data_IF_681751052133
#
_entry.id   IF_681751052133
#
_cell.length_a   1.000
_cell.length_b   1.000
_cell.length_c   1.000
_cell.angle_alpha   90.00
_cell.angle_beta   90.00
_cell.angle_gamma   90.00
#
_symmetry.space_group_name_H-M   'P 1'
#
loop_
_entity.id
_entity.type
_entity.pdbx_description
1 polymer ?
#
# COMPACT_ATOMS: atom_id res chain seq x y z
N UNK A 1 10.97 45.76 24.33
CA UNK A 1 11.98 45.45 25.62
C UNK A 1 10.65 45.50 27.07
N UNK A 2 10.77 44.45 27.74
CA UNK A 2 9.25 44.41 28.95
C UNK A 2 10.05 45.73 30.17
N UNK A 3 8.84 45.93 30.06
CA UNK A 3 8.80 46.93 31.20
C UNK A 3 8.91 46.02 32.78
N UNK A 4 8.45 45.25 33.34
CA UNK A 4 8.59 44.67 33.83
C UNK A 4 9.49 43.00 34.58
N UNK A 5 9.92 43.10 35.51
CA UNK A 5 11.05 41.86 35.26
C UNK A 5 10.32 40.22 35.15
N UNK A 6 10.39 39.28 34.99
CA UNK A 6 9.71 38.20 35.37
C UNK A 6 9.49 37.81 36.74
N UNK A 7 10.50 38.61 37.51
CA UNK A 7 10.45 37.99 39.12
C UNK A 7 9.63 39.03 39.95
N UNK A 8 9.12 40.47 39.63
CA UNK A 8 8.45 41.31 39.46
C UNK A 8 6.75 40.44 39.26
N UNK A 9 6.61 39.87 38.25
CA UNK A 9 5.56 39.64 37.65
C UNK A 9 5.01 38.53 38.25
N UNK A 10 5.84 37.38 39.24
CA UNK A 10 5.91 36.20 39.97
C UNK A 10 5.53 36.85 41.63
N UNK A 11 5.80 37.80 41.58
CA UNK A 11 5.32 38.75 43.20
C UNK A 11 3.55 38.92 43.15
N UNK A 12 3.92 39.96 42.24
CA UNK A 12 2.16 39.80 41.66
C UNK A 12 1.17 39.25 41.61
N UNK A 13 1.73 37.85 40.98
CA UNK A 13 0.74 37.21 40.59
C UNK A 13 0.94 35.98 41.97
N UNK A 14 1.55 35.74 42.96
CA UNK A 14 1.42 35.33 44.13
C UNK A 14 0.74 36.45 44.68
N UNK A 15 0.73 37.53 45.30
CA UNK A 15 -0.02 38.47 45.85
C UNK A 15 -1.70 38.17 45.73
N UNK A 16 -1.72 38.40 44.31
CA UNK A 16 -3.05 38.20 43.92
C UNK A 16 -3.79 37.18 43.45
N UNK A 17 -3.09 35.91 43.45
CA UNK A 17 -3.63 35.09 42.83
C UNK A 17 -3.52 33.69 44.25
N UNK A 18 -2.65 33.67 44.89
CA UNK A 18 -2.24 32.57 45.61
C UNK A 18 -3.13 32.54 46.58
N UNK A 19 -3.94 33.36 47.20
CA UNK A 19 -5.03 33.23 48.00
C UNK A 19 -6.02 32.59 47.34
N UNK A 20 -6.02 32.71 45.93
CA UNK A 20 -7.56 32.08 45.28
C UNK A 20 -7.37 30.73 44.97
N UNK A 21 -5.91 30.20 45.05
CA UNK A 21 -5.79 29.26 44.49
C UNK A 21 -5.71 28.09 45.46
N UNK A 22 -5.45 28.59 46.71
CA UNK A 22 -5.85 27.68 48.08
C UNK A 22 -7.38 27.13 48.01
N UNK A 23 -8.46 27.98 47.76
CA UNK A 23 -9.87 27.78 47.73
C UNK A 23 -10.29 26.71 47.03
N UNK A 24 -9.55 26.69 45.70
CA UNK A 24 -10.07 25.18 44.48
C UNK A 24 -10.36 24.17 45.40
N UNK A 25 -11.42 23.96 45.59
CA UNK A 25 -12.06 22.55 46.18
C UNK A 25 -11.02 21.36 45.33
N UNK A 26 -10.39 20.42 46.10
CA UNK A 26 -9.89 19.38 45.77
C UNK A 26 -10.97 18.45 44.79
N UNK A 27 -11.39 18.25 44.42
CA UNK A 27 -12.39 17.54 43.68
C UNK A 27 -11.40 16.33 43.47
N UNK A 28 -11.27 16.12 44.05
CA UNK A 28 -10.44 14.23 44.05
C UNK A 28 -11.78 13.74 42.98
N UNK A 29 -12.81 13.83 42.40
CA UNK A 29 -13.61 13.06 41.82
C UNK A 29 -13.30 13.47 40.00
N UNK A 30 -12.70 12.79 39.54
CA UNK A 30 -12.93 13.00 37.93
C UNK A 30 -14.34 12.98 37.18
N UNK A 31 -14.80 13.58 36.97
CA UNK A 31 -16.49 13.16 36.60
C UNK A 31 -16.20 12.42 35.14
N UNK A 32 -17.47 11.16 35.76
CA UNK A 32 -17.21 10.20 35.16
C UNK A 32 -17.37 10.17 33.69
N UNK A 33 -16.32 9.86 32.71
CA UNK A 33 -16.78 9.91 31.56
C UNK A 33 -17.82 9.35 31.39
N UNK A 34 -19.00 9.78 30.59
CA UNK A 34 -19.79 9.34 29.96
C UNK A 34 -19.82 8.52 28.06
N UNK A 35 -18.60 8.99 28.20
CA UNK A 35 -18.28 8.64 26.74
C UNK A 35 -17.85 6.87 26.78
N UNK A 36 -18.90 6.28 26.20
CA UNK A 36 -18.43 4.70 26.01
C UNK A 36 -17.80 4.84 24.10
N UNK A 37 -16.62 4.47 24.51
CA UNK A 37 -16.08 4.05 23.69
C UNK A 37 -16.49 2.87 22.27
N UNK A 38 -16.61 2.89 21.10
CA UNK A 38 -17.77 1.76 20.97
C UNK A 38 -16.64 0.61 20.91
N UNK A 39 -17.00 -0.83 20.57
CA UNK A 39 -16.04 -1.58 20.39
C UNK A 39 -15.40 -1.79 19.08
N UNK A 40 -14.16 -2.71 19.19
CA UNK A 40 -13.11 -2.61 17.77
C UNK A 40 -13.41 -3.02 16.80
N UNK A 41 -14.90 -4.09 16.75
CA UNK A 41 -15.44 -4.55 15.40
C UNK A 41 -16.23 -2.98 14.78
N UNK A 42 -17.15 -2.46 15.29
CA UNK A 42 -18.05 -1.22 15.08
C UNK A 42 -16.82 -0.29 14.85
N UNK A 43 -15.92 0.17 14.90
CA UNK A 43 -14.76 0.71 15.48
C UNK A 43 -14.08 0.47 13.45
N UNK A 44 -14.00 -0.57 13.00
CA UNK A 44 -13.59 -1.05 11.97
C UNK A 44 -14.23 -1.22 10.96
N UNK A 45 -15.55 -1.30 11.10
CA UNK A 45 -16.96 -0.85 10.05
C UNK A 45 -16.57 0.22 9.69
N UNK A 46 -16.71 1.26 10.90
CA UNK A 46 -16.82 2.91 10.65
C UNK A 46 -15.63 3.40 9.38
N UNK A 47 -14.56 2.76 9.63
CA UNK A 47 -13.27 2.68 9.53
C UNK A 47 -13.35 2.40 7.76
N UNK A 48 -13.82 1.18 7.50
CA UNK A 48 -13.54 1.00 6.40
C UNK A 48 -14.90 1.30 5.44
N UNK A 49 -16.12 1.57 5.81
CA UNK A 49 -16.94 2.76 4.96
C UNK A 49 -16.29 3.64 4.91
N UNK A 50 -15.60 4.80 5.45
CA UNK A 50 -15.34 6.07 5.45
C UNK A 50 -13.73 5.51 4.54
N UNK A 51 -13.34 5.05 4.53
CA UNK A 51 -12.01 4.77 3.24
C UNK A 51 -12.69 4.58 2.07
N UNK A 52 -13.56 3.54 2.27
CA UNK A 52 -14.41 3.12 1.34
C UNK A 52 -15.07 3.76 0.00
N UNK A 53 -15.99 5.15 1.13
CA UNK A 53 -16.84 5.90 0.55
C UNK A 53 -15.33 6.53 -0.28
N UNK A 54 -14.27 7.45 0.71
CA UNK A 54 -13.65 8.40 0.30
C UNK A 54 -12.65 7.68 -1.34
N UNK A 55 -12.57 6.93 -1.22
CA UNK A 55 -11.89 6.03 -2.78
C UNK A 55 -12.69 6.24 -3.69
N UNK A 56 -13.93 5.98 -3.46
CA UNK A 56 -15.14 6.12 -4.31
C UNK A 56 -15.60 7.16 -5.16
N UNK A 57 -15.57 8.26 -3.97
CA UNK A 57 -15.85 9.37 -3.86
C UNK A 57 -14.81 10.29 -4.90
N UNK A 58 -13.31 9.90 -5.10
CA UNK A 58 -12.38 10.28 -5.81
C UNK A 58 -12.25 9.68 -7.31
N UNK A 59 -13.13 9.59 -8.24
CA UNK A 59 -13.54 9.34 -9.65
C UNK A 59 -12.11 9.11 -10.61
N UNK A 60 -10.89 10.35 -10.55
CA UNK A 60 -9.74 9.61 -11.12
C UNK A 60 -8.89 8.89 -10.27
N UNK A 61 -8.83 8.99 -9.34
CA UNK A 61 -8.42 7.48 -8.12
C UNK A 61 -8.82 6.45 -8.83
N UNK A 62 -10.22 6.16 -9.04
CA UNK A 62 -11.20 4.57 -9.52
C UNK A 62 -10.49 4.63 -10.88
N UNK A 63 -10.61 5.80 -11.78
CA UNK A 63 -10.48 5.31 -13.20
C UNK A 63 -9.22 4.59 -13.60
N UNK A 64 -7.69 5.75 -12.33
CA UNK A 64 -6.45 5.00 -12.52
C UNK A 64 -6.51 3.63 -12.14
N UNK A 65 -7.15 3.55 -11.22
CA UNK A 65 -6.61 2.21 -11.01
C UNK A 65 -7.28 1.02 -11.45
N UNK A 66 -8.75 1.58 -11.79
CA UNK A 66 -9.26 0.17 -12.20
C UNK A 66 -8.80 0.01 -14.00
N UNK A 67 -8.15 1.17 -14.70
CA UNK A 67 -7.86 1.12 -15.97
C UNK A 67 -6.30 0.67 -16.05
N UNK A 68 -4.89 1.20 -14.66
CA UNK A 68 -4.13 0.81 -15.33
C UNK A 68 -3.42 -0.63 -15.21
N UNK A 69 -4.15 -1.96 -14.28
CA UNK A 69 -3.89 -2.91 -14.34
C UNK A 69 -4.26 -3.84 -15.95
N UNK A 70 -5.31 -3.94 -16.24
CA UNK A 70 -5.69 -3.78 -17.68
C UNK A 70 -4.78 -3.69 -18.85
N UNK A 71 -4.63 -2.31 -18.87
CA UNK A 71 -3.62 -1.59 -19.62
C UNK A 71 -2.53 -2.43 -20.15
N UNK A 72 -1.75 -2.14 -19.22
CA UNK A 72 -0.30 -2.61 -18.58
C UNK A 72 -0.67 -4.47 -19.04
N UNK A 73 -1.36 -5.33 -18.64
CA UNK A 73 -1.62 -6.73 -18.96
C UNK A 73 -1.59 -6.62 -20.18
N UNK A 74 -2.90 -5.71 -21.40
CA UNK A 74 -3.08 -5.71 -22.74
C UNK A 74 -1.67 -5.06 -23.31
N UNK A 75 -0.82 -4.46 -23.18
CA UNK A 75 0.69 -3.98 -23.48
C UNK A 75 1.65 -5.17 -23.53
N UNK A 76 1.91 -5.56 -22.41
CA UNK A 76 2.98 -6.61 -21.86
C UNK A 76 2.33 -7.92 -22.99
N UNK A 77 1.53 -8.18 -22.90
CA UNK A 77 0.51 -9.65 -23.64
C UNK A 77 0.51 -9.28 -24.79
N UNK A 78 0.42 -8.40 -25.58
CA UNK A 78 0.60 -7.81 -27.02
C UNK A 78 1.89 -8.00 -27.54
N UNK A 79 3.04 -7.49 -26.56
CA UNK A 79 4.52 -7.34 -27.25
C UNK A 79 4.79 -9.02 -27.23
N UNK A 80 4.62 -9.55 -26.26
CA UNK A 80 4.83 -10.84 -25.51
C UNK A 80 4.20 -11.99 -26.27
N UNK A 81 3.28 -11.81 -27.58
CA UNK A 81 3.01 -12.86 -28.25
C UNK A 81 3.55 -13.04 -29.17
N UNK A 82 4.31 -14.11 -29.18
CA UNK A 82 5.40 -14.54 -30.78
C UNK A 82 4.39 -15.30 -31.03
N UNK A 83 4.57 -15.30 -32.59
CA UNK A 83 4.16 -15.83 -33.84
C UNK A 83 5.59 -16.73 -34.42
N UNK A 84 5.68 -18.12 -34.30
CA UNK A 84 6.57 -18.98 -34.82
C UNK A 84 6.25 -18.79 -36.37
N UNK A 85 7.21 -17.83 -37.05
CA UNK A 85 7.14 -18.14 -38.65
C UNK A 85 8.45 -19.34 -38.96
N UNK A 86 7.47 -20.38 -39.26
CA UNK A 86 8.25 -21.53 -39.65
C UNK A 86 7.39 -22.25 -40.54
N UNK A 87 7.67 -22.79 -41.69
CA UNK A 87 7.48 -23.87 -42.63
C UNK A 87 6.21 -23.93 -42.65
N UNK A 88 5.33 -23.40 -43.92
CA UNK A 88 4.12 -23.97 -44.63
C UNK A 88 3.26 -23.24 -44.35
N UNK A 89 2.83 -22.35 -43.28
CA UNK A 89 1.47 -22.00 -42.92
C UNK A 89 1.80 -20.48 -42.35
N UNK A 90 1.04 -19.44 -42.50
CA UNK A 90 0.96 -18.53 -42.27
C UNK A 90 0.41 -18.28 -41.06
N UNK A 91 1.12 -18.06 -39.37
CA UNK A 91 1.16 -17.85 -38.49
C UNK A 91 -0.33 -17.83 -37.71
N UNK A 92 -0.44 -19.12 -37.21
CA UNK A 92 -1.36 -19.60 -36.20
C UNK A 92 -0.70 -19.66 -34.94
N UNK A 93 -1.51 -18.75 -34.33
CA UNK A 93 -0.46 -18.72 -32.83
C UNK A 93 -1.03 -19.93 -32.06
N UNK A 94 -0.14 -20.42 -31.60
CA UNK A 94 -0.33 -21.40 -30.80
C UNK A 94 0.27 -21.19 -29.36
N UNK A 95 -0.41 -21.16 -28.41
CA UNK A 95 0.35 -20.85 -26.92
C UNK A 95 1.52 -21.74 -26.25
N UNK A 96 1.57 -22.88 -26.46
CA UNK A 96 2.49 -23.72 -25.87
C UNK A 96 4.21 -23.45 -26.98
N UNK A 97 4.05 -22.53 -28.03
CA UNK A 97 5.21 -22.63 -28.58
C UNK A 97 5.89 -21.09 -29.21
N UNK A 98 4.83 -20.60 -27.62
CA UNK A 98 5.62 -19.26 -27.53
C UNK A 98 6.10 -19.21 -26.48
N UNK A 99 7.93 -19.07 -26.87
CA UNK A 99 9.05 -19.14 -25.83
C UNK A 99 9.36 -17.47 -24.48
N UNK A 100 7.93 -16.76 -24.98
CA UNK A 100 8.25 -15.61 -23.79
C UNK A 100 7.13 -16.23 -22.88
N UNK A 101 6.32 -16.37 -22.57
CA UNK A 101 5.60 -16.94 -21.58
C UNK A 101 6.08 -17.31 -19.66
N UNK A 102 7.06 -17.72 -19.84
CA UNK A 102 7.80 -17.44 -18.84
C UNK A 102 8.39 -15.95 -18.71
N UNK A 103 8.91 -15.17 -19.44
CA UNK A 103 9.20 -13.82 -19.55
C UNK A 103 7.93 -13.09 -19.38
N UNK A 104 6.61 -13.38 -19.58
CA UNK A 104 5.35 -13.04 -19.09
C UNK A 104 5.05 -13.08 -17.83
N UNK A 105 5.24 -14.26 -17.16
CA UNK A 105 4.75 -14.75 -16.17
C UNK A 105 5.85 -13.56 -15.40
N UNK A 106 6.87 -13.59 -15.05
CA UNK A 106 7.88 -13.15 -14.23
C UNK A 106 7.25 -11.63 -14.52
N UNK A 107 7.60 -11.06 -15.25
CA UNK A 107 7.32 -9.70 -15.61
C UNK A 107 5.63 -9.30 -15.04
N UNK A 108 4.92 -10.39 -15.26
CA UNK A 108 3.54 -10.54 -14.69
C UNK A 108 3.84 -9.93 -12.52
N UNK A 109 4.44 -10.82 -12.34
CA UNK A 109 4.59 -10.72 -10.38
C UNK A 109 4.94 -9.30 -10.59
N UNK A 110 5.89 -8.76 -11.16
CA UNK A 110 6.91 -7.45 -11.02
C UNK A 110 5.73 -6.57 -10.64
N UNK A 111 4.99 -6.47 -12.13
CA UNK A 111 3.81 -5.42 -12.15
C UNK A 111 2.83 -5.91 -10.86
N UNK A 112 2.55 -6.63 -10.52
CA UNK A 112 2.03 -7.05 -9.63
C UNK A 112 2.34 -6.83 -8.31
N UNK A 113 3.61 -6.44 -8.14
CA UNK A 113 4.16 -6.16 -6.43
C UNK A 113 4.28 -4.81 -6.92
N UNK A 114 4.75 -3.79 -7.95
CA UNK A 114 4.73 -2.58 -8.61
C UNK A 114 3.28 -1.86 -7.73
N UNK A 115 2.53 -2.54 -8.19
CA UNK A 115 0.61 -2.15 -8.41
C UNK A 115 0.03 -2.22 -6.92
N UNK A 116 0.58 -2.91 -6.27
CA UNK A 116 0.67 -3.24 -4.73
C UNK A 116 1.29 -2.41 -3.92
N UNK A 117 2.57 -2.14 -3.96
CA UNK A 117 3.40 -0.86 -3.93
C UNK A 117 2.63 0.68 -3.73
N UNK A 118 2.34 0.63 -4.90
CA UNK A 118 1.80 2.09 -5.76
C UNK A 118 0.47 2.08 -4.83
N UNK A 119 0.07 1.90 -4.98
CA UNK A 119 -1.29 1.89 -4.56
C UNK A 119 -1.80 1.92 -2.74
N UNK A 120 -0.58 1.65 -2.09
CA UNK A 120 -0.18 1.57 -0.42
C UNK A 120 0.71 2.28 0.20
N UNK A 121 1.39 3.41 -0.91
CA UNK A 121 2.69 3.96 -0.84
C UNK A 121 2.09 5.23 0.48
N UNK A 122 0.92 6.04 -0.30
CA UNK A 122 0.52 7.11 0.03
C UNK A 122 -0.29 6.83 1.89
N UNK A 123 -1.19 5.42 1.94
CA UNK A 123 -2.22 5.69 2.76
C UNK A 123 -2.06 6.58 4.24
N UNK A 124 -0.87 6.03 4.20
CA UNK A 124 -0.82 6.31 5.88
C UNK A 124 -0.25 8.05 5.91
N UNK A 125 0.28 7.88 5.14
CA UNK A 125 0.79 9.72 5.10
C UNK A 125 -0.56 10.63 4.78
N UNK A 126 -1.39 9.88 3.84
CA UNK A 126 -2.01 10.79 3.54
C UNK A 126 -3.48 11.33 4.84
N UNK A 127 -3.43 10.16 5.41
CA UNK A 127 -4.46 10.01 6.78
C UNK A 127 -3.44 10.65 7.90
N UNK A 128 -2.51 11.14 8.19
CA UNK A 128 -1.69 11.61 9.13
C UNK A 128 -2.28 12.91 9.65
N UNK A 129 -2.48 13.63 9.06
CA UNK A 129 -3.24 14.86 9.61
C UNK A 129 -4.83 14.99 10.10
N UNK A 130 -5.44 13.77 9.67
CA UNK A 130 -6.77 13.11 10.32
C UNK A 130 -6.31 12.74 11.65
N UNK A 131 -5.36 11.22 11.48
CA UNK A 131 -5.07 10.83 12.98
C UNK A 131 -4.42 11.25 13.82
N UNK A 132 -4.37 13.05 13.49
CA UNK A 132 -3.27 13.73 14.52
C UNK A 132 -4.73 14.22 15.65
N UNK A 133 -5.61 14.83 14.61
CA UNK A 133 -7.23 15.17 15.02
C UNK A 133 -7.96 14.11 16.14
N UNK A 134 -8.07 13.01 15.27
CA UNK A 134 -8.64 11.89 16.04
C UNK A 134 -8.01 11.03 17.42
N UNK A 135 -6.71 11.24 17.53
CA UNK A 135 -5.68 11.02 18.53
C UNK A 135 -6.56 11.08 20.27
N UNK A 136 -6.90 12.46 20.72
CA UNK A 136 -7.88 12.47 21.64
C UNK A 136 -8.98 11.66 22.18
N UNK A 137 -9.87 11.07 20.67
CA UNK A 137 -10.92 9.66 20.68
C UNK A 137 -9.80 8.41 21.38
N UNK A 138 -8.78 8.38 21.68
CA UNK A 138 -8.57 7.00 22.00
C UNK A 138 -8.69 5.45 21.27
N UNK A 139 -9.14 6.04 19.64
CA UNK A 139 -9.50 4.89 18.86
C UNK A 139 -8.19 3.72 18.72
N UNK A 140 -8.33 2.86 18.44
CA UNK A 140 -7.78 1.51 18.36
C UNK A 140 -6.66 1.45 17.29
N UNK A 141 -5.70 1.39 17.19
CA UNK A 141 -4.53 1.57 16.38
C UNK A 141 -4.78 0.28 15.46
N UNK A 142 -4.59 -0.70 15.77
CA UNK A 142 -4.95 -1.93 15.14
C UNK A 142 -5.66 -2.36 14.22
N UNK A 143 -7.51 -1.79 15.08
CA UNK A 143 -7.95 -1.53 13.50
C UNK A 143 -8.13 -0.82 12.51
N UNK A 144 -7.49 0.69 13.13
CA UNK A 144 -7.60 1.26 11.84
C UNK A 144 -5.94 0.73 10.54
N UNK A 145 -5.34 -0.16 11.26
CA UNK A 145 -4.68 -0.90 10.41
C UNK A 145 -5.24 -1.69 9.66
N UNK A 146 -5.86 -2.64 10.10
CA UNK A 146 -6.79 -3.38 9.40
C UNK A 146 -7.69 -3.46 8.34
N UNK A 147 -8.43 -1.92 8.50
CA UNK A 147 -9.23 -1.13 7.92
C UNK A 147 -8.29 -1.64 6.48
N UNK A 148 -7.48 -0.34 6.60
CA UNK A 148 -6.39 -0.22 5.22
C UNK A 148 -6.23 -1.52 4.98
N UNK A 149 -5.60 -2.67 5.34
CA UNK A 149 -5.01 -4.10 4.87
C UNK A 149 -6.34 -4.49 3.98
N UNK A 150 -7.49 -4.38 4.69
CA UNK A 150 -8.64 -5.32 4.24
C UNK A 150 -8.90 -4.28 2.64
N UNK A 151 -8.99 -3.04 2.76
CA UNK A 151 -9.55 -2.70 1.54
C UNK A 151 -8.01 -2.45 0.58
N UNK A 152 -6.93 -2.03 0.82
CA UNK A 152 -5.94 -2.31 -0.12
C UNK A 152 -5.79 -3.69 -0.75
N UNK A 153 -5.93 -5.01 -0.24
CA UNK A 153 -6.13 -6.05 -0.74
C UNK A 153 -7.84 -6.14 -1.19
N UNK A 154 -8.51 -5.77 -1.02
CA UNK A 154 -9.62 -5.66 -2.38
C UNK A 154 -9.57 -4.97 -3.82
N UNK A 155 -9.11 -4.07 -3.26
CA UNK A 155 -8.20 -3.32 -5.04
C UNK A 155 -7.73 -4.33 -5.72
N UNK A 156 -6.46 -4.73 -4.86
CA UNK A 156 -5.33 -5.18 -5.69
C UNK A 156 -5.81 -6.96 -6.11
N UNK A 157 -7.02 -7.40 -5.48
CA UNK A 157 -8.19 -8.46 -5.72
C UNK A 157 -8.56 -8.19 -7.24
N UNK A 158 -8.89 -6.87 -7.21
CA UNK A 158 -9.44 -6.18 -8.27
C UNK A 158 -8.92 -6.26 -9.76
N UNK A 159 -7.71 -5.41 -9.25
CA UNK A 159 -6.65 -4.86 -9.82
C UNK A 159 -5.95 -6.64 -10.72
N UNK A 160 -5.59 -7.68 -9.64
CA UNK A 160 -4.85 -8.75 -10.15
C UNK A 160 -6.04 -9.77 -11.27
N UNK A 161 -7.35 -9.33 -10.99
CA UNK A 161 -8.46 -10.01 -11.67
C UNK A 161 -8.08 -9.59 -13.09
N UNK A 162 -8.02 -8.39 -13.33
CA UNK A 162 -8.80 -7.55 -14.32
C UNK A 162 -7.16 -8.20 -15.11
N UNK A 163 -5.81 -7.45 -14.58
CA UNK A 163 -4.58 -8.05 -15.30
C UNK A 163 -4.92 -9.78 -15.55
N UNK A 164 -5.13 -10.54 -15.30
CA UNK A 164 -4.63 -11.77 -15.14
C UNK A 164 -6.42 -12.19 -16.52
N UNK A 165 -6.94 -11.70 -16.24
CA UNK A 165 -8.35 -11.90 -17.64
C UNK A 165 -7.66 -11.30 -18.68
N UNK A 166 -7.34 -10.07 -18.79
CA UNK A 166 -6.80 -9.36 -19.81
C UNK A 166 -5.90 -10.02 -20.33
N UNK A 167 -4.94 -10.02 -19.90
CA UNK A 167 -3.40 -11.39 -20.07
C UNK A 167 -3.62 -12.40 -20.64
N UNK A 168 -4.69 -13.39 -19.97
CA UNK A 168 -4.87 -14.62 -20.58
C UNK A 168 -5.75 -14.70 -21.61
N UNK A 169 -6.07 -13.76 -21.46
CA UNK A 169 -7.02 -13.67 -22.96
C UNK A 169 -6.31 -13.38 -24.64
N UNK A 170 -5.48 -12.47 -24.54
CA UNK A 170 -4.83 -11.86 -25.07
C UNK A 170 -3.32 -13.59 -25.71
N UNK A 171 -3.41 -13.85 -24.51
CA UNK A 171 -2.08 -14.98 -25.06
C UNK A 171 -2.59 -16.58 -25.16
N UNK A 172 -3.91 -16.40 -24.98
CA UNK A 172 -4.81 -17.86 -25.24
C UNK A 172 -4.28 -18.51 -24.21
N UNK A 173 -4.30 -17.97 -22.60
CA UNK A 173 -3.86 -18.91 -21.41
C UNK A 173 -5.11 -19.75 -20.77
N UNK A 174 -5.96 -20.64 -21.70
CA UNK A 174 -6.55 -21.51 -20.70
C UNK A 174 -6.59 -22.50 -19.91
N UNK A 175 -7.23 -22.80 -19.07
CA UNK A 175 -6.80 -23.75 -17.61
C UNK A 175 -5.79 -23.03 -16.74
N UNK A 176 -5.23 -21.97 -16.65
CA UNK A 176 -4.14 -21.40 -15.82
C UNK A 176 -5.03 -20.44 -14.86
N UNK A 177 -5.77 -20.07 -15.29
CA UNK A 177 -6.49 -18.62 -14.55
C UNK A 177 -6.77 -18.50 -13.11
N UNK A 178 -6.87 -19.51 -12.25
CA UNK A 178 -7.17 -19.34 -11.15
C UNK A 178 -5.72 -19.40 -10.13
N UNK A 179 -4.75 -20.18 -10.79
CA UNK A 179 -3.49 -20.40 -10.01
C UNK A 179 -2.91 -18.94 -10.30
N UNK A 180 -2.78 -18.74 -11.56
CA UNK A 180 -2.10 -17.39 -12.56
C UNK A 180 -2.05 -15.54 -11.41
N UNK A 181 -3.82 -16.00 -11.31
CA UNK A 181 -4.55 -15.04 -10.06
C UNK A 181 -4.19 -14.84 -8.97
N UNK A 182 -3.96 -16.07 -8.47
CA UNK A 182 -3.65 -16.71 -6.91
C UNK A 182 -2.59 -15.85 -6.55
N UNK A 183 -1.38 -16.31 -7.67
CA UNK A 183 0.28 -15.74 -7.11
C UNK A 183 0.47 -14.59 -7.62
N UNK A 184 -0.41 -13.71 -8.34
CA UNK A 184 -0.40 -12.80 -8.33
C UNK A 184 -1.21 -11.12 -7.61
N UNK A 185 -2.31 -12.11 -7.13
CA UNK A 185 -2.82 -11.38 -5.73
C UNK A 185 -2.14 -11.88 -4.34
N UNK A 186 -1.35 -12.89 -4.04
CA UNK A 186 -0.92 -12.69 -3.44
C UNK A 186 0.55 -11.92 -2.80
N UNK A 187 1.44 -12.17 -4.12
CA UNK A 187 2.48 -10.85 -4.28
C UNK A 187 1.95 -9.38 -4.29
N UNK A 188 0.83 -8.95 -4.55
CA UNK A 188 0.40 -7.83 -4.80
C UNK A 188 -0.11 -7.33 -3.20
N UNK A 189 -0.81 -8.42 -2.13
CA UNK A 189 -1.06 -8.16 -0.94
C UNK A 189 0.38 -8.07 -0.22
N UNK A 190 1.44 -8.93 -0.21
CA UNK A 190 2.68 -8.89 0.32
C UNK A 190 2.98 -7.14 0.04
N UNK A 191 2.88 -6.94 -1.64
CA UNK A 191 3.66 -5.81 -1.88
C UNK A 191 2.28 -4.46 -1.10
N UNK A 192 1.22 -4.80 -0.80
CA UNK A 192 0.52 -3.57 -0.25
C UNK A 192 1.22 -3.74 1.83
N UNK A 193 1.06 -4.77 1.87
CA UNK A 193 1.95 -4.62 3.67
C UNK A 193 3.62 -3.71 3.62
N UNK A 194 4.13 -4.38 2.53
CA UNK A 194 5.45 -3.27 2.76
C UNK A 194 5.48 -1.96 2.26
N UNK A 195 4.55 -1.32 1.12
CA UNK A 195 4.16 -0.28 0.80
C UNK A 195 3.57 0.40 2.48
N UNK A 196 2.62 -0.27 3.06
CA UNK A 196 2.14 0.32 4.41
C UNK A 196 3.35 0.74 5.31
N UNK A 197 4.42 -0.51 5.56
CA UNK A 197 5.30 -0.05 6.45
C UNK A 197 6.51 0.81 5.77
N UNK A 198 6.60 1.42 4.55
CA UNK A 198 7.00 2.44 3.82
C UNK A 198 6.37 3.67 4.14
N UNK A 199 5.17 3.44 3.89
CA UNK A 199 4.40 4.71 3.98
C UNK A 199 4.10 5.46 5.51
N UNK A 200 4.70 4.13 6.66
CA UNK A 200 4.62 4.72 8.37
C UNK A 200 5.66 5.08 8.17
N UNK A 201 6.73 4.70 7.88
CA UNK A 201 8.28 5.09 8.30
C UNK A 201 8.67 6.50 7.90
N UNK A 202 8.14 6.79 6.49
CA UNK A 202 8.35 8.20 5.84
C UNK A 202 7.74 9.21 6.19
N UNK A 203 8.14 10.68 6.38
CA UNK A 203 7.17 11.88 6.43
C UNK A 203 6.85 12.42 5.02
N UNK A 204 7.49 12.12 4.04
CA UNK A 204 7.45 12.42 2.50
C UNK A 204 6.95 11.67 1.74
N UNK A 205 6.12 12.06 0.82
CA UNK A 205 5.35 11.39 -0.14
C UNK A 205 6.48 10.85 -1.31
N UNK A 206 7.21 12.20 -1.68
CA UNK A 206 8.07 12.20 -2.40
C UNK A 206 9.51 10.94 -2.07
N UNK A 207 9.92 10.70 -1.23
CA UNK A 207 10.71 9.90 -0.64
C UNK A 207 10.02 8.42 -1.04
N UNK A 208 8.86 8.35 -0.51
CA UNK A 208 8.27 7.04 -0.66
C UNK A 208 8.81 6.63 -2.07
N UNK A 209 8.15 7.59 -3.14
CA UNK A 209 8.36 7.10 -4.62
C UNK A 209 9.58 6.90 -5.10
N UNK A 210 10.78 7.47 -4.62
CA UNK A 210 12.25 7.44 -4.63
C UNK A 210 12.55 5.45 -4.25
N UNK A 211 11.80 4.85 -3.04
CA UNK A 211 12.26 4.00 -2.03
C UNK A 211 11.51 2.72 -2.86
N UNK A 212 10.19 2.97 -3.81
CA UNK A 212 9.58 1.88 -4.49
C UNK A 212 10.74 1.46 -5.42
N UNK A 213 11.44 1.89 -6.58
CA UNK A 213 12.40 1.18 -7.55
C UNK A 213 13.37 0.23 -6.56
N UNK A 214 13.97 0.94 -5.62
CA UNK A 214 14.92 0.31 -4.61
C UNK A 214 14.53 -0.49 -3.88
N UNK A 215 13.50 -0.60 -3.78
CA UNK A 215 12.76 -2.13 -3.18
C UNK A 215 12.83 -2.82 -4.31
N UNK A 216 11.79 -2.79 -5.76
CA UNK A 216 11.88 -3.84 -6.49
C UNK A 216 13.33 -4.18 -7.33
N UNK A 217 14.28 -3.18 -7.72
CA UNK A 217 15.29 -3.68 -8.12
C UNK A 217 16.75 -4.85 -7.40
N UNK A 218 16.61 -5.15 -6.37
CA UNK A 218 16.90 -6.11 -5.63
C UNK A 218 16.52 -7.13 -5.80
N UNK A 219 15.04 -7.25 -5.81
CA UNK A 219 14.05 -8.63 -5.90
C UNK A 219 14.34 -9.10 -7.22
N UNK A 220 14.58 -7.88 -8.05
CA UNK A 220 14.69 -8.41 -9.64
C UNK A 220 15.87 -9.02 -9.77
N UNK A 221 17.46 -8.54 -9.45
CA UNK A 221 18.11 -8.96 -9.69
C UNK A 221 18.80 -10.27 -9.01
N UNK A 222 17.97 -10.53 -7.91
CA UNK A 222 17.68 -12.03 -6.65
C UNK A 222 16.73 -12.98 -7.48
N UNK A 223 16.30 -12.47 -8.42
CA UNK A 223 15.04 -13.42 -8.82
C UNK A 223 15.59 -14.52 -9.75
N UNK A 224 16.67 -14.47 -10.35
CA UNK A 224 17.38 -15.63 -10.91
C UNK A 224 16.81 -15.78 -12.29
N UNK A 225 16.05 -15.31 -12.82
CA UNK A 225 16.03 -14.68 -14.07
C UNK A 225 15.56 -13.54 -15.36
N UNK A 226 16.68 -12.48 -14.77
CA UNK A 226 17.10 -11.57 -15.48
C UNK A 226 18.94 -12.25 -15.03
N UNK A 227 19.58 -12.85 -14.11
CA UNK A 227 20.75 -12.40 -14.07
C UNK A 227 21.19 -13.80 -13.12
N UNK A 228 21.38 -14.93 -14.03
CA UNK A 228 21.38 -16.77 -13.44
C UNK A 228 22.27 -16.24 -12.21
N UNK A 229 22.35 -17.31 -10.72
CA UNK A 229 23.03 -17.16 -9.91
C UNK A 229 24.29 -17.32 -10.25
N UNK A 230 24.63 -18.32 -10.94
CA UNK A 230 26.07 -18.85 -11.59
C UNK A 230 26.57 -17.85 -12.01
N UNK A 231 26.23 -16.41 -12.55
CA UNK A 231 26.80 -15.53 -13.27
C UNK A 231 26.65 -14.39 -11.97
N UNK A 232 26.27 -13.96 -11.08
CA UNK A 232 26.37 -13.31 -9.91
C UNK A 232 27.68 -13.17 -9.28
N UNK A 233 27.70 -11.89 -8.65
CA UNK A 233 29.32 -11.63 -8.07
C UNK A 233 29.61 -12.94 -7.24
N UNK A 234 31.04 -12.93 -7.16
CA UNK A 234 31.25 -14.80 -6.71
C UNK A 234 31.15 -14.98 -5.52
N UNK A 235 30.77 -13.40 -4.66
CA UNK A 235 30.61 -13.32 -2.86
C UNK A 235 28.94 -14.20 -2.48
N UNK A 236 28.02 -14.19 -3.97
CA UNK A 236 26.79 -14.50 -3.63
C UNK A 236 26.87 -15.78 -4.01
N UNK A 237 27.77 -16.52 -5.14
CA UNK A 237 28.09 -17.81 -5.81
C UNK A 237 29.01 -18.47 -4.60
N UNK A 238 29.68 -18.47 -3.91
CA UNK A 238 30.87 -19.29 -3.30
C UNK A 238 30.20 -20.54 -2.20
N UNK A 239 28.67 -20.04 -1.88
CA UNK A 239 28.16 -21.10 -1.02
C UNK A 239 27.35 -22.29 -1.63
N UNK A 240 28.48 -22.91 -2.47
CA UNK A 240 28.39 -24.67 -3.06
C UNK A 240 28.90 -25.62 -2.57
#
# INVERSE_FOLDING_TARGET
QRRISPEAWNEVFRAQMGARTAEVPDERSVPRSTFALPGKLRQLEVYLKRDLLSKLANRQYVLINLLEAPLLAFIMAFFLKYYRTGTGTPGVYVFRENDNIPQYLFIAVIVALFLGLTVSAEEIIRDRLIRQREKFLDLSRSTYIASKIMILFMISAVQTLLFMLVGNAVLGMSGLGPQHWAILFSTACFANVLGLNVSASFNSAKVIYIMIPVLIIPQLLFSGVIVRFDKLHPWFASER
#
